data_IF_245602565012
#
_entry.id   IF_245602565012
#
_cell.length_a   1.000
_cell.length_b   1.000
_cell.length_c   1.000
_cell.angle_alpha   90.00
_cell.angle_beta   90.00
_cell.angle_gamma   90.00
#
_symmetry.space_group_name_H-M   'P 1'
#
loop_
_entity.id
_entity.type
_entity.pdbx_description
1 polymer ?
#
# COMPACT_ATOMS: atom_id res chain seq x y z
N UNK A 1 -22.51 7.11 49.08
CA UNK A 1 -21.12 6.28 48.34
C UNK A 1 -20.98 6.45 46.95
N UNK A 2 -20.50 7.33 46.31
CA UNK A 2 -20.63 7.18 44.58
C UNK A 2 -19.60 6.20 44.73
N UNK A 3 -19.62 5.37 43.80
CA UNK A 3 -18.25 4.16 42.67
C UNK A 3 -17.21 5.10 41.98
N UNK A 4 -16.08 5.37 42.60
CA UNK A 4 -14.83 6.11 41.91
C UNK A 4 -14.36 5.72 40.38
N UNK A 5 -14.57 6.54 39.89
CA UNK A 5 -14.03 6.08 38.21
C UNK A 5 -12.78 5.29 38.28
N UNK A 6 -12.24 4.49 37.27
CA UNK A 6 -10.69 3.95 37.14
C UNK A 6 -10.86 4.74 35.73
N UNK A 7 -9.96 5.73 35.72
CA UNK A 7 -9.43 6.27 34.61
C UNK A 7 -8.47 5.13 33.94
N UNK A 8 -8.10 4.32 32.97
CA UNK A 8 -7.66 3.60 32.16
C UNK A 8 -7.23 4.69 31.70
N UNK A 9 -5.81 4.79 31.96
CA UNK A 9 -4.72 6.15 30.91
C UNK A 9 -3.78 4.72 31.00
N UNK A 10 -3.41 4.75 29.36
CA UNK A 10 -2.46 3.62 28.28
C UNK A 10 -0.99 4.13 29.45
N UNK A 11 -0.07 4.00 29.86
CA UNK A 11 1.34 3.68 29.83
C UNK A 11 2.00 3.92 28.98
N UNK A 12 2.64 4.79 28.46
CA UNK A 12 3.38 5.78 27.25
C UNK A 12 2.55 5.87 26.04
N UNK A 13 3.40 6.91 25.36
CA UNK A 13 2.88 7.15 23.82
C UNK A 13 3.62 6.40 23.28
N UNK A 14 3.12 5.55 22.21
CA UNK A 14 4.26 5.45 20.90
C UNK A 14 5.48 6.26 20.47
N UNK A 15 6.40 5.31 21.10
CA UNK A 15 7.89 6.54 19.98
C UNK A 15 7.60 7.03 18.47
N UNK A 16 7.59 7.75 18.06
CA UNK A 16 7.40 8.61 16.51
C UNK A 16 8.17 7.72 15.91
N UNK A 17 7.60 7.64 14.60
CA UNK A 17 7.64 6.92 13.22
C UNK A 17 9.00 6.65 13.54
N UNK A 18 9.46 5.24 13.34
CA UNK A 18 11.43 4.73 13.67
C UNK A 18 12.40 5.18 12.20
N UNK A 19 12.92 6.10 12.66
CA UNK A 19 14.13 6.21 12.61
C UNK A 19 15.39 5.20 12.02
N UNK A 20 14.92 4.19 12.91
CA UNK A 20 16.24 3.22 13.14
C UNK A 20 15.86 2.23 11.40
N UNK A 21 16.51 1.92 10.70
CA UNK A 21 16.53 0.97 9.89
C UNK A 21 16.62 -0.46 10.60
N UNK A 22 15.68 -1.61 10.29
CA UNK A 22 15.41 -2.66 10.96
C UNK A 22 17.32 -2.93 10.87
N UNK A 23 17.65 -4.26 11.90
CA UNK A 23 18.67 -4.50 11.73
C UNK A 23 19.36 -6.11 10.98
N UNK A 24 18.30 -6.30 10.80
CA UNK A 24 17.94 -7.92 10.08
C UNK A 24 17.98 -7.68 8.38
N UNK A 25 19.16 -8.06 7.99
CA UNK A 25 19.13 -8.24 6.03
C UNK A 25 17.56 -9.02 6.05
N UNK A 26 17.25 -8.57 4.50
CA UNK A 26 15.61 -8.97 3.89
C UNK A 26 16.52 -10.50 3.41
N UNK A 27 15.98 -11.59 3.80
CA UNK A 27 16.46 -13.15 3.88
C UNK A 27 16.79 -13.43 2.93
N UNK A 28 18.39 -14.10 2.52
CA UNK A 28 18.44 -13.96 1.15
C UNK A 28 17.80 -16.04 0.85
N UNK A 29 16.89 -16.54 1.40
CA UNK A 29 16.66 -17.73 1.69
C UNK A 29 15.65 -17.56 -0.12
N UNK A 30 15.53 -18.70 -1.22
CA UNK A 30 14.23 -18.91 -1.89
C UNK A 30 13.11 -19.31 -0.62
N UNK A 31 11.97 -18.85 -0.96
CA UNK A 31 10.85 -19.25 -0.08
C UNK A 31 10.13 -20.19 -0.60
N UNK A 32 10.02 -21.17 0.26
CA UNK A 32 8.85 -22.25 -0.16
C UNK A 32 7.48 -22.19 -0.86
N UNK A 33 7.94 -22.79 -2.29
CA UNK A 33 6.42 -22.58 -3.33
C UNK A 33 5.28 -22.98 -3.15
N UNK A 34 4.61 -22.51 -2.21
CA UNK A 34 3.26 -22.46 -2.05
C UNK A 34 1.61 -22.34 -2.73
N UNK A 35 2.42 -21.35 -3.28
CA UNK A 35 0.76 -20.60 -3.85
C UNK A 35 1.04 -20.63 -5.44
N UNK A 36 2.27 -21.40 -6.13
CA UNK A 36 2.45 -21.37 -7.77
C UNK A 36 2.11 -19.67 -8.12
N UNK A 37 2.04 -19.53 -9.36
CA UNK A 37 2.28 -18.29 -10.01
C UNK A 37 1.96 -17.13 -9.41
N UNK A 38 0.94 -16.82 -8.65
CA UNK A 38 0.67 -15.55 -8.33
C UNK A 38 1.86 -15.32 -7.02
N UNK A 39 2.62 -16.56 -6.51
CA UNK A 39 4.06 -16.21 -5.91
C UNK A 39 5.02 -16.03 -6.44
N UNK A 40 5.12 -16.71 -7.70
CA UNK A 40 6.47 -16.57 -8.46
C UNK A 40 6.26 -14.76 -9.05
N UNK A 41 5.03 -14.27 -9.45
CA UNK A 41 4.50 -13.08 -9.75
C UNK A 41 5.15 -11.76 -8.85
N UNK A 42 4.74 -12.60 -7.47
CA UNK A 42 5.27 -11.58 -6.54
C UNK A 42 6.56 -11.66 -6.38
N UNK A 43 7.42 -12.58 -6.50
CA UNK A 43 8.75 -12.49 -6.55
C UNK A 43 9.51 -11.90 -7.83
N UNK A 44 8.66 -11.97 -8.74
CA UNK A 44 9.34 -11.12 -9.74
C UNK A 44 8.93 -9.67 -9.30
N UNK A 45 8.21 -9.00 -8.69
CA UNK A 45 8.22 -7.49 -8.38
C UNK A 45 8.80 -6.97 -7.47
N UNK A 46 8.75 -8.11 -6.56
CA UNK A 46 9.57 -7.90 -4.86
C UNK A 46 11.81 -7.99 -5.61
N UNK A 47 12.15 -8.62 -6.85
CA UNK A 47 12.77 -8.39 -7.76
C UNK A 47 12.99 -6.79 -8.22
N UNK A 48 11.62 -6.75 -8.92
CA UNK A 48 12.09 -5.44 -9.37
C UNK A 48 12.17 -4.59 -8.44
N UNK A 49 11.95 -4.09 -7.11
CA UNK A 49 12.14 -2.98 -6.13
C UNK A 49 13.78 -3.06 -6.07
N UNK A 50 14.11 -4.42 -5.56
CA UNK A 50 15.57 -4.26 -5.03
C UNK A 50 16.96 -4.34 -5.97
N UNK A 51 16.20 -4.99 -6.99
CA UNK A 51 17.79 -5.34 -8.03
C UNK A 51 17.61 -3.64 -9.10
N UNK A 52 18.44 -2.78 -8.89
CA UNK A 52 18.68 -1.80 -9.66
C UNK A 52 18.59 -2.44 -11.59
N UNK A 53 19.23 -3.64 -11.65
CA UNK A 53 19.88 -3.89 -12.96
C UNK A 53 18.71 -4.94 -13.58
N UNK A 54 17.96 -5.01 -12.40
CA UNK A 54 16.80 -6.65 -13.35
C UNK A 54 16.62 -5.88 -14.74
N UNK A 55 16.39 -6.64 -15.97
CA UNK A 55 16.14 -6.05 -17.24
C UNK A 55 14.73 -6.24 -17.49
N UNK A 56 13.99 -6.79 -16.53
CA UNK A 56 12.87 -7.33 -16.92
C UNK A 56 11.64 -6.66 -16.40
N UNK A 57 12.22 -5.15 -15.07
CA UNK A 57 11.29 -4.17 -14.80
C UNK A 57 11.09 -3.03 -15.93
N UNK A 58 10.29 -3.24 -16.14
CA UNK A 58 9.32 -2.10 -17.17
C UNK A 58 9.12 -0.82 -16.94
N UNK A 59 8.81 -0.77 -15.30
CA UNK A 59 8.19 0.46 -14.39
C UNK A 59 9.37 1.68 -14.78
N UNK A 60 8.52 2.73 -15.28
CA UNK A 60 10.08 4.07 -15.54
C UNK A 60 8.99 4.87 -14.79
N UNK A 61 9.89 5.79 -13.64
CA UNK A 61 9.65 6.75 -13.02
C UNK A 61 8.44 8.21 -13.74
N UNK A 62 7.57 8.48 -13.71
CA UNK A 62 6.87 9.32 -14.63
C UNK A 62 7.09 10.78 -14.11
N UNK A 63 7.03 11.60 -14.69
CA UNK A 63 6.85 12.73 -14.10
C UNK A 63 5.52 13.64 -13.97
N UNK A 64 4.46 12.87 -14.29
CA UNK A 64 2.91 13.11 -14.20
C UNK A 64 2.57 14.30 -12.66
N UNK A 65 2.08 15.42 -12.99
CA UNK A 65 1.66 16.06 -11.98
C UNK A 65 0.15 16.39 -12.23
N UNK A 66 -0.26 16.83 -10.72
CA UNK A 66 -1.76 17.35 -11.07
C UNK A 66 -2.07 18.19 -12.42
N UNK A 67 -1.14 19.61 -12.51
CA UNK A 67 -1.28 20.34 -13.42
C UNK A 67 -1.30 19.06 -15.09
N UNK A 68 -0.49 18.47 -15.05
CA UNK A 68 -0.84 17.73 -16.17
C UNK A 68 -2.25 17.21 -16.48
N UNK A 69 -3.26 16.09 -15.45
CA UNK A 69 -4.13 16.23 -14.76
C UNK A 69 -4.97 16.75 -15.58
N UNK A 70 -5.04 18.18 -14.51
CA UNK A 70 -6.04 19.14 -14.88
C UNK A 70 -5.87 19.77 -16.57
N UNK A 71 -4.54 19.84 -17.13
CA UNK A 71 -4.47 20.42 -18.17
C UNK A 71 -5.27 19.05 -19.17
N UNK A 72 -5.01 18.20 -19.22
CA UNK A 72 -5.67 17.00 -19.96
C UNK A 72 -7.19 16.60 -19.08
N UNK A 73 -7.20 17.75 -18.83
CA UNK A 73 -9.00 17.97 -18.64
C UNK A 73 -9.59 16.55 -17.52
N UNK A 74 -8.81 16.02 -16.78
CA UNK A 74 -9.39 15.39 -15.52
C UNK A 74 -10.06 15.88 -14.65
N UNK A 75 -11.38 15.78 -14.17
CA UNK A 75 -11.41 16.76 -13.15
C UNK A 75 -10.79 15.84 -11.62
N UNK A 76 -10.39 17.22 -11.26
CA UNK A 76 -9.73 16.54 -9.53
C UNK A 76 -10.48 17.56 -9.00
N UNK A 77 -10.60 16.87 -7.73
CA UNK A 77 -11.46 17.73 -6.46
C UNK A 77 -10.54 17.30 -5.00
N UNK A 78 -10.33 18.35 -4.34
CA UNK A 78 -9.74 17.65 -2.74
C UNK A 78 -10.24 18.68 -1.65
N UNK A 79 -10.18 18.02 -0.90
CA UNK A 79 -11.14 18.17 0.40
C UNK A 79 -10.39 17.93 1.26
N UNK A 80 -10.27 18.43 2.50
CA UNK A 80 -9.90 17.90 4.07
C UNK A 80 -10.18 17.47 4.93
N UNK A 81 -9.81 15.81 4.97
CA UNK A 81 -10.35 14.56 5.69
C UNK A 81 -9.65 13.73 6.71
N UNK A 82 -10.28 13.26 7.87
CA UNK A 82 -9.70 12.80 9.00
C UNK A 82 -9.19 11.38 8.04
N UNK A 83 -8.45 10.50 8.72
CA UNK A 83 -8.43 8.90 8.19
C UNK A 83 -9.42 8.36 8.31
N UNK A 84 -9.79 7.43 7.56
CA UNK A 84 -10.87 6.84 7.01
C UNK A 84 -10.93 6.13 8.20
N UNK A 85 -12.25 5.64 8.76
CA UNK A 85 -12.37 4.65 10.17
C UNK A 85 -11.74 3.15 9.85
N UNK A 86 -12.24 2.84 8.92
CA UNK A 86 -11.71 1.79 8.73
C UNK A 86 -9.92 0.75 8.94
N UNK A 87 -9.16 1.87 9.07
CA UNK A 87 -7.38 2.21 8.79
C UNK A 87 -7.28 2.88 10.26
N UNK A 88 -7.95 3.80 10.73
CA UNK A 88 -7.79 4.56 11.22
C UNK A 88 -6.74 4.11 13.04
N UNK A 89 -7.56 3.19 13.45
CA UNK A 89 -7.11 2.65 15.09
C UNK A 89 -5.75 2.77 14.47
N UNK A 90 -5.34 1.57 13.35
CA UNK A 90 -4.14 1.35 13.04
C UNK A 90 -3.02 2.40 12.28
N UNK A 91 -3.55 3.23 12.06
CA UNK A 91 -2.42 4.65 11.61
C UNK A 91 -2.53 5.52 12.65
N UNK A 92 -3.25 5.69 13.85
CA UNK A 92 -3.07 6.52 15.40
C UNK A 92 -1.92 5.46 15.62
N UNK A 93 -2.22 4.01 15.55
CA UNK A 93 -0.95 3.84 16.47
C UNK A 93 0.39 3.19 16.07
N UNK A 94 0.25 3.86 14.42
CA UNK A 94 1.61 4.51 14.14
C UNK A 94 1.87 5.65 13.41
N UNK A 95 1.26 6.49 14.74
CA UNK A 95 1.76 7.94 15.13
C UNK A 95 0.84 8.89 14.02
N UNK A 96 0.02 8.70 13.43
CA UNK A 96 -0.67 9.50 12.16
C UNK A 96 -1.86 10.13 12.98
N UNK A 97 -2.12 11.18 13.07
CA UNK A 97 -2.96 12.35 14.00
C UNK A 97 -4.68 11.70 13.43
N UNK A 98 -5.44 11.88 14.72
CA UNK A 98 -7.06 11.59 13.92
C UNK A 98 -7.42 13.54 13.84
N UNK A 99 -6.97 14.03 12.86
CA UNK A 99 -7.19 15.78 12.57
C UNK A 99 -7.76 15.63 11.06
N UNK A 100 -8.52 16.74 10.73
CA UNK A 100 -8.86 16.79 9.32
C UNK A 100 -8.05 17.84 8.66
N UNK A 101 -6.84 17.01 8.40
CA UNK A 101 -5.40 17.65 7.98
C UNK A 101 -4.83 16.86 6.82
N UNK A 102 -5.44 16.11 6.33
CA UNK A 102 -5.07 15.09 5.00
C UNK A 102 -5.67 15.91 3.83
N UNK A 103 -5.06 15.39 2.95
CA UNK A 103 -5.61 15.73 1.18
C UNK A 103 -6.23 14.50 0.92
N UNK A 104 -7.85 14.44 1.01
CA UNK A 104 -8.38 13.65 -0.19
C UNK A 104 -8.97 14.05 -1.18
N UNK A 105 -8.20 13.79 -2.24
CA UNK A 105 -8.58 13.84 -3.69
C UNK A 105 -9.46 13.08 -4.77
N UNK A 106 -10.28 13.34 -4.88
CA UNK A 106 -11.26 12.52 -6.48
C UNK A 106 -10.64 12.82 -7.03
N UNK A 107 -9.76 11.91 -7.98
CA UNK A 107 -9.32 12.45 -9.24
C UNK A 107 -10.12 11.11 -9.97
N UNK A 108 -10.95 11.59 -11.91
CA UNK A 108 -11.50 10.87 -12.21
C UNK A 108 -11.92 11.80 -13.66
N UNK A 109 -11.80 10.90 -15.01
CA UNK A 109 -12.31 11.16 -16.55
C UNK A 109 -13.11 9.85 -16.94
N UNK A 110 -13.05 10.20 -17.84
CA UNK A 110 -13.76 8.71 -18.82
C UNK A 110 -13.01 8.50 -19.95
N UNK A 111 -12.70 7.07 -19.86
CA UNK A 111 -12.03 6.60 -20.85
C UNK A 111 -12.18 6.91 -22.33
N UNK A 112 -11.43 7.23 -23.12
CA UNK A 112 -11.24 7.73 -24.39
C UNK A 112 -11.04 6.83 -25.91
N UNK A 113 -10.57 5.59 -25.25
CA UNK A 113 -10.21 4.49 -25.90
C UNK A 113 -11.08 3.53 -27.02
N UNK A 114 -11.28 2.28 -27.51
CA UNK A 114 -11.71 1.49 -28.16
C UNK A 114 -13.49 1.26 -27.71
N UNK A 115 -14.55 1.10 -28.81
CA UNK A 115 -15.78 0.90 -28.70
C UNK A 115 -16.27 -0.03 -27.72
N UNK A 116 -15.24 -0.67 -26.29
CA UNK A 116 -15.67 -1.56 -25.71
C UNK A 116 -15.28 -0.71 -24.05
N UNK A 117 -14.48 0.33 -23.87
CA UNK A 117 -14.34 0.88 -23.07
C UNK A 117 -14.27 2.74 -23.07
N UNK A 118 -15.02 3.38 -24.25
CA UNK A 118 -15.38 4.40 -24.47
C UNK A 118 -16.08 4.53 -23.50
N UNK A 119 -15.95 5.87 -22.57
CA UNK A 119 -17.22 6.32 -21.39
C UNK A 119 -17.02 5.52 -20.28
N UNK A 120 -16.20 4.27 -19.92
CA UNK A 120 -16.13 3.84 -18.65
C UNK A 120 -15.46 4.71 -18.24
N UNK A 121 -15.96 5.11 -16.85
CA UNK A 121 -15.26 6.27 -15.64
C UNK A 121 -13.94 5.63 -15.37
N UNK A 122 -12.45 6.32 -14.93
CA UNK A 122 -11.39 6.18 -14.45
C UNK A 122 -12.00 7.01 -13.38
N UNK A 123 -11.39 6.04 -11.82
CA UNK A 123 -11.94 6.82 -10.71
C UNK A 123 -10.25 6.43 -9.58
N UNK A 124 -10.14 7.54 -8.94
CA UNK A 124 -8.85 7.46 -7.98
C UNK A 124 -9.37 7.90 -7.08
N UNK A 125 -9.65 7.41 -5.62
CA UNK A 125 -10.10 8.56 -4.50
C UNK A 125 -9.22 8.17 -3.61
N UNK A 126 -8.13 9.19 -3.17
CA UNK A 126 -7.10 9.04 -3.07
C UNK A 126 -6.52 9.91 -1.39
N UNK A 127 -6.46 9.67 -0.01
CA UNK A 127 -5.95 10.82 0.74
C UNK A 127 -4.52 10.72 1.00
N UNK A 128 -4.10 11.73 1.27
CA UNK A 128 -2.54 11.79 0.89
C UNK A 128 -2.16 12.84 2.46
N UNK A 129 -0.97 12.63 2.91
CA UNK A 129 -0.27 12.74 3.99
C UNK A 129 1.14 12.97 3.86
N UNK A 130 2.16 13.43 4.94
CA UNK A 130 3.75 13.48 5.10
C UNK A 130 3.39 11.78 5.64
N UNK A 131 4.48 10.77 4.73
CA UNK A 131 4.47 9.64 4.59
C UNK A 131 3.08 8.82 4.62
N UNK A 132 2.48 9.06 4.28
CA UNK A 132 0.94 8.40 3.56
C UNK A 132 -0.07 8.23 2.63
N UNK A 133 0.14 7.00 1.92
CA UNK A 133 -1.29 7.55 0.90
C UNK A 133 -2.31 6.22 1.47
N UNK A 134 -3.30 6.51 1.36
CA UNK A 134 -4.64 5.70 1.29
C UNK A 134 -5.77 5.83 0.39
N UNK A 135 -6.00 4.94 -0.38
CA UNK A 135 -6.68 3.95 -1.22
C UNK A 135 -7.93 4.08 -1.20
N UNK A 136 -9.43 4.57 -1.22
CA UNK A 136 -10.40 4.47 -1.17
C UNK A 136 -11.28 4.13 -2.06
N UNK A 137 -10.21 4.58 -3.14
CA UNK A 137 -11.42 4.40 -4.84
C UNK A 137 -9.91 3.97 -6.09
N UNK A 138 -9.78 2.99 -6.31
CA UNK A 138 -8.96 2.72 -7.88
C UNK A 138 -9.62 1.57 -8.82
N UNK A 139 -10.33 2.27 -9.64
CA UNK A 139 -10.81 2.45 -11.03
C UNK A 139 -10.11 2.69 -12.03
N UNK A 140 -9.34 1.71 -12.96
CA UNK A 140 -8.97 2.15 -14.15
C UNK A 140 -9.28 1.37 -15.01
N UNK A 141 -9.99 1.81 -16.39
CA UNK A 141 -9.95 1.49 -17.61
C UNK A 141 -8.58 1.99 -18.90
N UNK A 142 -8.12 2.96 -18.39
CA UNK A 142 -7.47 3.51 -19.83
C UNK A 142 -6.62 4.47 -18.76
N UNK A 143 -5.48 5.59 -19.42
CA UNK A 143 -4.69 6.85 -18.56
C UNK A 143 -3.83 6.31 -17.79
N UNK A 144 -3.24 7.27 -16.75
CA UNK A 144 -2.27 7.19 -16.02
C UNK A 144 -2.10 6.02 -15.42
N UNK A 145 -1.25 5.43 -14.59
CA UNK A 145 -1.92 4.23 -13.38
C UNK A 145 -2.02 4.95 -12.12
N UNK A 146 -2.29 3.87 -11.23
CA UNK A 146 -2.89 4.91 -10.05
C UNK A 146 -1.20 4.94 -9.33
N UNK A 147 -0.32 4.34 -9.58
CA UNK A 147 1.14 4.87 -8.64
C UNK A 147 1.48 6.73 -9.78
N UNK A 148 1.42 6.46 -10.28
CA UNK A 148 1.41 7.87 -11.05
C UNK A 148 0.41 8.78 -10.05
N UNK A 149 -0.69 8.40 -10.61
CA UNK A 149 -1.45 9.59 -10.08
C UNK A 149 -1.25 9.50 -8.28
N UNK A 150 -1.16 8.71 -7.64
CA UNK A 150 -1.04 8.79 -6.07
C UNK A 150 0.47 9.88 -5.75
N UNK A 151 1.70 9.31 -6.85
CA UNK A 151 2.97 10.02 -6.77
C UNK A 151 2.54 11.15 -6.74
N UNK A 152 1.76 12.21 -8.00
CA UNK A 152 1.64 13.27 -8.25
C UNK A 152 0.46 13.76 -7.30
N UNK A 153 -0.26 13.40 -6.45
CA UNK A 153 -0.67 14.19 -5.52
C UNK A 153 -0.32 14.16 -3.70
N UNK A 154 0.46 13.42 -3.73
CA UNK A 154 1.64 12.99 -3.09
C UNK A 154 2.85 14.48 -2.82
N UNK A 155 3.09 14.69 -3.89
CA UNK A 155 4.23 15.55 -4.09
C UNK A 155 3.44 16.97 -4.09
N UNK A 156 2.02 17.45 -4.05
CA UNK A 156 1.25 18.48 -4.10
C UNK A 156 1.77 19.28 -2.64
N UNK A 157 2.13 18.25 -1.27
CA UNK A 157 1.73 18.47 -0.05
C UNK A 157 3.07 17.67 0.24
N UNK A 158 4.14 17.04 0.06
CA UNK A 158 5.14 16.66 0.83
C UNK A 158 6.44 16.09 -0.71
N UNK A 159 7.35 16.04 0.31
CA UNK A 159 8.34 15.08 -1.02
C UNK A 159 7.73 13.25 -1.26
N UNK A 160 7.47 12.95 -2.58
CA UNK A 160 7.06 11.69 -2.47
C UNK A 160 8.11 10.85 -1.73
N UNK A 161 9.78 10.67 -1.51
CA UNK A 161 10.60 10.02 -0.76
C UNK A 161 9.87 9.62 0.29
N UNK A 162 9.31 10.44 1.00
CA UNK A 162 8.81 10.86 2.76
C UNK A 162 7.85 9.33 2.69
N UNK A 163 7.32 8.79 1.74
CA UNK A 163 5.82 7.73 2.03
C UNK A 163 6.91 7.04 3.09
N UNK A 164 5.88 6.61 3.65
CA UNK A 164 6.33 5.04 4.75
C UNK A 164 5.33 4.20 4.60
N UNK A 165 3.81 4.57 4.69
CA UNK A 165 2.46 3.50 5.02
C UNK A 165 1.92 4.00 3.63
N UNK A 166 1.38 2.98 2.78
CA UNK A 166 0.09 2.71 2.12
C UNK A 166 -0.55 1.74 1.60
N UNK A 167 -1.98 2.28 2.27
CA UNK A 167 -3.50 1.45 2.84
C UNK A 167 -3.86 1.78 1.57
N UNK A 168 -4.96 0.35 1.47
CA UNK A 168 -6.08 0.45 0.60
C UNK A 168 -7.50 -0.39 1.10
N UNK A 169 -8.24 0.78 0.98
CA UNK A 169 -9.26 0.11 1.62
C UNK A 169 -10.46 0.00 0.93
N UNK A 170 -11.61 -0.79 1.71
CA UNK A 170 -12.58 -2.11 0.91
C UNK A 170 -12.33 -2.64 -0.07
N UNK A 171 -11.59 -3.43 -0.34
CA UNK A 171 -10.79 -4.52 -1.59
C UNK A 171 -11.79 -5.46 -2.17
N UNK A 172 -12.59 -4.70 -2.97
CA UNK A 172 -13.63 -5.71 -3.39
C UNK A 172 -13.03 -6.56 -5.01
N UNK A 173 -11.81 -6.29 -5.49
CA UNK A 173 -10.96 -6.60 -6.36
C UNK A 173 -10.78 -8.01 -6.05
N UNK A 174 -11.61 -8.88 -6.88
CA UNK A 174 -11.71 -9.99 -6.60
C UNK A 174 -10.43 -11.26 -6.79
N UNK A 175 -9.76 -10.79 -7.79
CA UNK A 175 -7.66 -11.36 -7.54
C UNK A 175 -7.29 -11.14 -6.59
N UNK A 176 -7.24 -9.94 -5.91
CA UNK A 176 -6.77 -9.52 -4.43
C UNK A 176 -7.20 -10.19 -3.63
N UNK A 177 -9.07 -10.18 -3.22
CA UNK A 177 -10.05 -10.89 -2.35
C UNK A 177 -9.71 -12.20 -2.15
N UNK A 178 -9.91 -13.09 -3.41
CA UNK A 178 -9.90 -14.56 -3.63
C UNK A 178 -8.86 -14.92 -2.87
N UNK A 179 -7.90 -14.82 -2.97
CA UNK A 179 -6.18 -14.43 -2.80
C UNK A 179 -6.20 -14.61 -0.99
N UNK A 180 -6.46 -13.69 -1.17
CA UNK A 180 -6.29 -13.51 0.76
C UNK A 180 -8.02 -13.95 1.55
N UNK A 181 -8.52 -13.97 0.98
CA UNK A 181 -9.52 -14.84 1.94
C UNK A 181 -10.18 -16.38 1.71
N UNK A 182 -9.99 -16.81 0.77
CA UNK A 182 -10.02 -18.16 -0.13
C UNK A 182 -8.53 -18.76 0.13
N UNK A 183 -7.33 -18.64 0.44
CA UNK A 183 -5.77 -18.86 0.31
C UNK A 183 -5.25 -18.95 0.99
N UNK A 184 -4.81 -17.64 1.54
CA UNK A 184 -4.29 -17.25 2.74
C UNK A 184 -4.88 -17.69 4.34
N UNK A 185 -5.80 -17.16 4.15
CA UNK A 185 -6.92 -17.52 5.46
C UNK A 185 -7.80 -18.37 5.17
N UNK A 186 -7.13 -19.77 4.89
CA UNK A 186 -7.34 -20.83 4.84
C UNK A 186 -7.15 -22.05 5.79
N UNK A 187 -7.68 -22.94 6.07
CA UNK A 187 -7.02 -23.96 6.97
C UNK A 187 -5.88 -25.24 6.71
N UNK A 188 -5.36 -24.47 5.31
CA UNK A 188 -4.04 -24.70 5.12
C UNK A 188 -2.99 -24.26 6.27
N UNK A 189 -3.63 -22.91 6.09
CA UNK A 189 -2.39 -22.30 6.95
C UNK A 189 -3.09 -21.40 8.73
N UNK A 190 -3.76 -22.13 8.74
CA UNK A 190 -4.98 -22.77 10.05
C UNK A 190 -5.25 -21.20 10.98
N UNK A 191 -5.66 -20.50 9.44
CA UNK A 191 -6.59 -19.55 9.23
C UNK A 191 -7.63 -19.56 9.15
N UNK A 192 -8.79 -18.72 9.07
CA UNK A 192 -10.29 -18.19 8.56
C UNK A 192 -10.49 -16.92 8.22
N UNK A 193 -11.49 -17.03 7.30
CA UNK A 193 -12.30 -16.08 7.24
C UNK A 193 -13.21 -15.56 7.73
N UNK A 194 -14.08 -14.96 7.93
CA UNK A 194 -13.46 -13.61 8.73
C UNK A 194 -12.16 -14.48 9.65
N UNK A 195 -11.33 -13.12 9.61
CA UNK A 195 -10.32 -14.03 11.17
C UNK A 195 -10.95 -13.88 12.73
N UNK A 196 -10.70 -15.34 13.40
CA UNK A 196 -11.26 -15.21 14.36
C UNK A 196 -11.32 -13.88 15.72
N UNK A 197 -9.82 -13.63 15.51
CA UNK A 197 -8.74 -12.87 16.25
C UNK A 197 -9.11 -11.52 15.26
N UNK A 198 -9.81 -10.50 15.81
CA UNK A 198 -9.50 -8.69 14.92
C UNK A 198 -8.03 -8.41 15.06
N UNK A 199 -7.33 -9.11 15.51
CA UNK A 199 -5.54 -8.33 15.33
C UNK A 199 -5.14 -8.38 14.00
N UNK A 200 -4.41 -7.43 13.21
CA UNK A 200 -4.22 -7.38 12.05
C UNK A 200 -2.86 -8.38 12.04
N UNK A 201 -2.98 -9.06 10.76
CA UNK A 201 -2.18 -9.99 10.21
C UNK A 201 -0.98 -9.84 9.71
N UNK A 202 0.55 -9.46 9.97
CA UNK A 202 1.58 -9.26 9.63
C UNK A 202 1.93 -10.43 8.85
N UNK A 203 2.40 -10.35 7.47
CA UNK A 203 3.09 -10.75 6.43
C UNK A 203 4.68 -10.49 6.44
N UNK A 204 5.33 -11.13 6.42
CA UNK A 204 7.08 -10.56 6.84
C UNK A 204 7.68 -10.86 5.57
N UNK A 205 8.40 -9.64 5.04
CA UNK A 205 9.30 -9.65 4.27
C UNK A 205 9.73 -11.33 3.88
N UNK A 206 9.50 -11.12 2.39
CA UNK A 206 10.40 -13.19 1.63
C UNK A 206 9.83 -14.39 2.20
N UNK A 207 8.70 -13.82 2.96
CA UNK A 207 7.79 -15.17 3.32
C UNK A 207 6.39 -15.77 1.75
N UNK A 208 6.28 -16.21 1.68
CA UNK A 208 5.45 -17.72 0.50
C UNK A 208 4.52 -16.61 0.80
N UNK A 209 3.37 -15.83 2.13
CA UNK A 209 2.17 -15.10 1.82
C UNK A 209 2.87 -13.76 1.44
N UNK A 210 3.49 -13.18 2.31
CA UNK A 210 4.04 -11.54 1.22
C UNK A 210 4.02 -11.94 -0.29
N UNK A 211 4.94 -12.55 -0.42
CA UNK A 211 5.08 -12.79 -2.23
C UNK A 211 3.93 -12.90 -2.65
N UNK A 212 2.70 -14.23 -2.11
CA UNK A 212 1.78 -14.16 -2.78
C UNK A 212 1.16 -13.17 -3.50
N UNK A 213 1.12 -12.46 -1.57
CA UNK A 213 0.43 -10.65 -1.65
C UNK A 213 0.75 -9.62 -2.55
N UNK A 214 2.34 -9.62 -2.68
CA UNK A 214 2.61 -8.82 -4.16
C UNK A 214 2.55 -9.05 -5.59
N UNK A 215 1.97 -10.33 -5.42
CA UNK A 215 0.98 -11.19 -6.89
C UNK A 215 0.34 -10.74 -7.18
N UNK A 216 -0.92 -10.34 -6.11
CA UNK A 216 -1.95 -9.65 -6.50
C UNK A 216 -2.32 -8.31 -7.38
N UNK A 217 -2.96 -8.14 -7.59
CA UNK A 217 -3.49 -6.81 -8.81
C UNK A 217 -3.28 -5.52 -7.81
N UNK A 218 -3.38 -5.49 -6.25
CA UNK A 218 -2.76 -4.76 -4.99
C UNK A 218 -1.82 -4.50 -4.93
N UNK A 219 -1.40 -6.01 -4.20
CA UNK A 219 -0.23 -5.75 -4.40
C UNK A 219 1.19 -5.15 -5.76
N UNK A 220 0.51 -5.66 -6.54
CA UNK A 220 1.59 -4.90 -7.77
C UNK A 220 1.12 -3.26 -8.16
N UNK A 221 -0.18 -2.65 -7.40
CA UNK A 221 -0.04 -1.23 -7.24
C UNK A 221 0.88 -1.09 -6.14
N UNK A 222 1.17 -1.31 -5.04
CA UNK A 222 1.81 -1.31 -3.90
C UNK A 222 3.68 -1.10 -4.44
N UNK A 223 3.80 -2.04 -5.41
CA UNK A 223 5.31 -2.16 -6.34
C UNK A 223 5.37 -1.26 -7.13
N UNK A 224 4.27 -0.88 -7.56
CA UNK A 224 4.19 0.27 -9.08
C UNK A 224 4.41 1.98 -8.03
N UNK A 225 3.67 1.94 -6.98
CA UNK A 225 4.08 2.84 -6.50
C UNK A 225 5.19 3.10 -5.53
N UNK A 226 6.02 1.96 -5.28
CA UNK A 226 7.81 1.79 -4.62
C UNK A 226 8.22 2.20 -5.66
N UNK A 227 8.54 1.69 -7.05
CA UNK A 227 9.38 1.93 -7.86
C UNK A 227 9.13 3.81 -8.62
N UNK A 228 8.01 3.78 -8.33
CA UNK A 228 7.40 5.29 -9.05
C UNK A 228 7.75 6.29 -8.26
N UNK A 229 8.18 6.12 -6.76
CA UNK A 229 8.64 7.16 -5.97
C UNK A 229 9.99 6.89 -5.41
N UNK A 230 10.78 5.59 -5.77
CA UNK A 230 12.13 5.58 -4.70
C UNK A 230 13.26 5.00 -6.07
N UNK A 231 14.13 5.23 -6.04
CA UNK A 231 15.38 4.79 -6.87
C UNK A 231 15.03 3.23 -6.26
N UNK A 232 15.35 2.01 -7.60
CA UNK A 232 15.76 0.88 -7.58
C UNK A 232 16.70 0.64 -6.32
N UNK A 233 16.34 -0.23 -5.56
CA UNK A 233 17.68 -0.58 -4.78
C UNK A 233 18.06 0.22 -3.37
N UNK A 234 16.60 1.17 -3.38
CA UNK A 234 16.84 2.05 -2.37
C UNK A 234 15.88 1.95 -1.17
N UNK A 235 14.72 1.19 -1.33
CA UNK A 235 13.64 0.82 -0.16
C UNK A 235 13.01 -0.16 -0.90
N UNK A 236 12.17 -0.94 0.41
CA UNK A 236 11.62 -2.17 0.22
C UNK A 236 10.11 -2.28 0.75
N UNK A 237 9.67 -3.12 0.13
CA UNK A 237 8.36 -3.30 1.13
C UNK A 237 8.65 -4.51 2.28
N UNK A 238 8.73 -3.79 3.94
CA UNK A 238 9.05 -4.43 4.90
C UNK A 238 8.37 -5.48 5.30
N UNK A 239 6.97 -5.20 5.41
CA UNK A 239 6.14 -5.80 5.63
C UNK A 239 4.95 -5.74 4.89
N UNK A 240 3.34 -6.77 4.97
CA UNK A 240 2.21 -6.56 4.41
C UNK A 240 1.63 -6.96 5.46
N UNK A 241 0.31 -6.11 5.68
CA UNK A 241 -0.57 -6.09 6.73
C UNK A 241 -1.77 -6.51 6.32
N UNK A 242 -2.85 -7.12 6.81
CA UNK A 242 -4.23 -7.69 6.37
C UNK A 242 -5.22 -7.77 7.91
N UNK A 243 -6.06 -7.43 7.56
CA UNK A 243 -7.47 -7.25 8.41
C UNK A 243 -8.75 -7.08 7.78
N UNK A 244 -9.70 -8.00 8.77
CA UNK A 244 -10.81 -7.34 7.95
C UNK A 244 -11.57 -6.44 9.20
N UNK A 245 -12.05 -5.31 9.05
CA UNK A 245 -13.10 -4.59 9.23
C UNK A 245 -14.51 -4.39 8.65
N UNK A 246 -15.72 -4.94 9.25
CA UNK A 246 -16.66 -4.88 9.16
C UNK A 246 -17.00 -5.54 7.77
N UNK A 247 -16.41 -6.46 7.35
CA UNK A 247 -16.70 -7.65 6.64
C UNK A 247 -15.91 -7.10 4.96
N UNK A 248 -15.38 -5.69 5.67
CA UNK A 248 -14.28 -6.06 4.35
C UNK A 248 -12.75 -6.37 4.69
N UNK A 249 -12.16 -6.16 2.87
CA UNK A 249 -10.52 -6.31 3.18
C UNK A 249 -9.48 -5.29 3.60
N UNK A 250 -9.19 -4.89 4.32
CA UNK A 250 -8.00 -4.16 4.28
C UNK A 250 -6.89 -4.52 4.40
N UNK A 251 -5.67 -3.83 3.30
CA UNK A 251 -4.19 -4.17 3.41
C UNK A 251 -3.49 -3.01 3.51
N UNK A 252 -2.41 -2.82 4.55
CA UNK A 252 -0.96 -2.07 4.63
C UNK A 252 0.14 -2.81 4.19
N UNK A 253 0.82 -1.48 3.26
CA UNK A 253 2.26 -2.03 2.95
C UNK A 253 3.41 -0.96 3.77
N UNK A 254 4.23 -1.73 5.04
CA UNK A 254 5.30 -0.78 5.25
C UNK A 254 6.63 -0.36 4.30
N UNK A 255 6.76 0.86 4.57
CA UNK A 255 7.58 0.90 3.01
C UNK A 255 9.02 1.66 4.18
N UNK A 256 9.71 0.84 3.78
CA UNK A 256 11.39 1.03 4.51
C UNK A 256 12.35 1.30 3.47
N UNK A 257 13.68 1.96 4.09
CA UNK A 257 14.48 2.22 3.12
C UNK A 257 15.67 0.95 3.27
N UNK A 258 16.08 0.53 1.88
CA UNK A 258 17.11 -0.52 2.36
C UNK A 258 18.41 -0.57 3.06
N UNK A 259 18.68 -1.49 3.84
CA UNK A 259 20.38 -1.12 5.31
C UNK A 259 21.05 -0.85 4.41
N UNK A 260 22.29 0.08 4.38
CA UNK A 260 23.12 0.36 3.60
C UNK A 260 24.13 -1.21 4.20
N UNK A 261 24.18 -1.94 4.42
CA UNK A 261 24.89 -3.33 4.74
C UNK A 261 24.88 -3.84 3.84
N UNK A 262 23.54 -3.96 2.89
CA UNK A 262 23.74 -4.76 1.74
C UNK A 262 23.97 -3.94 0.53
N UNK A 263 24.39 -3.08 0.51
CA UNK A 263 25.22 -2.09 -0.58
C UNK A 263 26.53 -2.40 -1.02
N UNK A 264 27.24 -3.38 0.12
CA UNK A 264 28.82 -3.59 -0.18
C UNK A 264 28.69 -5.04 -0.46
N UNK A 265 29.06 -5.90 -1.84
CA UNK A 265 30.13 -6.36 -1.84
C UNK A 265 30.46 -6.34 -3.78
N UNK A 266 31.14 -5.57 -4.18
CA UNK A 266 32.33 -5.99 -5.21
C UNK A 266 33.68 -5.48 -4.68
#
# INVERSE_FOLDING_TARGET
MAPSEQSWVPSNPPAGIPTTTPDTPPAISTPARRYGKIQDEGAIRQRWIEDPTDPTCQIQPSTLTVADLTSARWYVRTDKHNIPFQVAEDAFGLGYSNAAVYNQTLTRNYAEGDLGLAGCENIYDILVGRGLIIAEGIFRSDGPQFSQIARAHLQEIAEPQSLRHFYVCDIVNTNTRNFVQEVIYSSRNDLTWPPVCRAPLIWEYNTPEYQGLLGTRVGKCAVYLVLEIFPRGTYYIARIVTWDESCSLEIRFDIEPIPASLVSTD
#
